data_IF_908317439933
#
_entry.id   IF_908317439933
#
_cell.length_a   1.000
_cell.length_b   1.000
_cell.length_c   1.000
_cell.angle_alpha   90.00
_cell.angle_beta   90.00
_cell.angle_gamma   90.00
#
_symmetry.space_group_name_H-M   'P 1'
#
loop_
_entity.id
_entity.type
_entity.pdbx_description
1 polymer ?
#
# COMPACT_ATOMS: atom_id res chain seq x y z
N UNK A 1 -0.32 19.94 20.07
CA UNK A 1 0.54 19.22 19.04
C UNK A 1 0.38 18.32 18.77
N UNK A 2 -1.31 18.12 17.72
CA UNK A 2 -1.09 17.22 16.78
C UNK A 2 0.14 16.26 16.29
N UNK A 3 0.37 14.88 16.57
CA UNK A 3 1.89 13.96 16.20
C UNK A 3 1.73 14.00 14.79
N UNK A 4 1.98 14.16 13.96
CA UNK A 4 2.35 13.99 12.33
C UNK A 4 2.73 12.88 12.34
N UNK A 5 1.67 11.90 11.99
CA UNK A 5 1.63 10.44 11.83
C UNK A 5 3.35 10.19 11.11
N UNK A 6 3.72 11.13 10.04
CA UNK A 6 4.84 11.03 9.38
C UNK A 6 6.17 11.02 9.79
N UNK A 7 6.11 11.40 11.11
CA UNK A 7 7.80 11.72 12.35
C UNK A 7 7.79 10.60 13.14
N UNK A 8 7.01 9.76 13.06
CA UNK A 8 7.05 8.57 14.39
C UNK A 8 7.66 7.19 13.46
N UNK A 9 7.99 7.30 12.35
CA UNK A 9 8.49 6.04 11.70
C UNK A 9 9.46 6.40 10.97
N UNK A 10 10.92 6.16 11.57
CA UNK A 10 12.12 6.17 11.20
C UNK A 10 12.37 5.12 9.66
N UNK A 11 12.51 6.22 8.57
CA UNK A 11 12.11 5.44 7.38
C UNK A 11 11.11 4.15 7.20
N UNK A 12 10.23 4.67 6.39
CA UNK A 12 9.09 3.67 5.54
C UNK A 12 9.86 2.56 5.33
N UNK A 13 9.39 1.67 5.91
CA UNK A 13 9.99 -0.39 5.46
C UNK A 13 10.03 -0.40 4.69
N UNK A 14 10.99 -0.77 3.64
CA UNK A 14 10.50 -1.69 2.23
C UNK A 14 9.70 -2.60 2.16
N UNK A 15 8.73 -3.21 3.30
CA UNK A 15 8.11 -3.67 3.38
C UNK A 15 6.63 -3.12 3.62
N UNK A 16 5.76 -3.23 3.30
CA UNK A 16 4.29 -2.57 3.26
C UNK A 16 3.75 -3.97 4.23
N UNK A 17 3.54 -4.40 5.76
CA UNK A 17 3.04 -4.42 6.93
C UNK A 17 1.53 -3.99 6.28
N UNK A 18 0.38 -5.52 6.21
CA UNK A 18 -0.88 -5.42 6.35
C UNK A 18 -1.45 -4.94 7.60
N UNK A 19 -0.50 -5.03 8.67
CA UNK A 19 -1.35 -4.73 9.99
C UNK A 19 -1.57 -3.22 9.95
N UNK A 20 -0.82 -2.13 9.42
CA UNK A 20 -0.83 -1.00 8.98
C UNK A 20 -1.78 -0.49 8.58
N UNK A 21 -2.88 -0.33 8.96
CA UNK A 21 -3.93 -0.05 8.30
C UNK A 21 -4.27 1.88 7.68
N UNK A 22 -2.98 2.86 8.35
CA UNK A 22 -2.95 3.79 8.10
C UNK A 22 -1.64 3.54 6.51
N UNK A 23 -1.05 2.90 6.35
CA UNK A 23 -0.20 2.55 5.41
C UNK A 23 -0.85 1.99 4.00
N UNK A 24 -1.40 1.21 4.58
CA UNK A 24 -2.27 0.65 3.47
C UNK A 24 -3.61 1.64 2.81
N UNK A 25 -4.11 2.44 3.57
CA UNK A 25 -4.91 3.32 2.99
C UNK A 25 -4.03 4.41 2.42
N UNK A 26 -3.19 4.78 2.81
CA UNK A 26 -2.08 5.80 1.69
C UNK A 26 -1.67 5.25 0.32
N UNK A 27 -1.01 4.24 0.72
CA UNK A 27 -0.84 2.97 -0.22
C UNK A 27 -1.27 3.13 -1.64
N UNK A 28 -3.26 2.96 -1.05
CA UNK A 28 -4.02 2.52 -1.84
C UNK A 28 -4.63 3.68 -2.44
N UNK A 29 -4.43 4.87 -1.86
CA UNK A 29 -4.54 6.37 -2.38
C UNK A 29 -3.73 6.95 -3.25
N UNK A 30 -2.51 6.61 -3.22
CA UNK A 30 -1.20 6.66 -3.82
C UNK A 30 -1.48 6.02 -5.19
N UNK A 31 -1.80 4.75 -5.03
CA UNK A 31 -1.70 4.06 -6.59
C UNK A 31 -3.25 3.85 -6.95
N UNK A 32 -4.23 4.55 -6.74
CA UNK A 32 -5.78 4.41 -7.39
C UNK A 32 -6.16 3.12 -6.95
N UNK A 33 -6.04 2.34 -6.00
CA UNK A 33 -6.54 0.95 -5.78
C UNK A 33 -7.72 1.01 -4.53
N UNK A 34 -8.34 -0.21 -4.21
CA UNK A 34 -8.59 -0.23 -2.45
C UNK A 34 -8.01 -0.92 -1.60
N UNK A 35 -8.18 -0.63 -0.73
CA UNK A 35 -7.35 -0.93 0.69
C UNK A 35 -7.94 -2.73 0.98
N UNK A 36 -8.41 -3.14 0.14
CA UNK A 36 -9.27 -4.33 -0.34
C UNK A 36 -8.74 -5.19 -1.01
N UNK A 37 -7.85 -4.18 -2.00
CA UNK A 37 -7.15 -5.07 -2.77
C UNK A 37 -5.50 -4.78 -2.56
N UNK A 38 -5.41 -3.60 -1.95
CA UNK A 38 -3.87 -4.04 -1.65
C UNK A 38 -3.92 -5.25 -0.09
N UNK A 39 -4.42 -5.84 0.58
CA UNK A 39 -4.74 -6.86 1.60
C UNK A 39 -4.62 -8.24 0.46
N UNK A 40 -5.34 -8.03 -0.79
CA UNK A 40 -5.67 -9.45 -1.36
C UNK A 40 -4.30 -9.44 -2.34
N UNK A 41 -3.74 -8.18 -2.35
CA UNK A 41 -2.04 -8.38 -3.24
C UNK A 41 -1.11 -8.47 -1.95
N UNK A 42 -1.15 -8.24 -0.64
CA UNK A 42 -0.32 -9.05 0.63
C UNK A 42 -0.67 -10.29 0.35
N UNK A 43 -1.46 -10.64 0.60
CA UNK A 43 -1.81 -12.22 0.45
C UNK A 43 -1.13 -13.09 -0.91
N UNK A 44 -1.08 -12.45 -1.67
CA UNK A 44 -0.76 -13.14 -2.85
C UNK A 44 0.53 -12.56 -3.50
N UNK A 45 1.38 -11.79 -3.32
CA UNK A 45 2.59 -11.32 -3.75
C UNK A 45 3.61 -11.10 -2.29
N UNK A 46 3.38 -10.71 -1.28
CA UNK A 46 3.90 -10.55 -0.20
C UNK A 46 4.00 -8.63 0.39
N UNK A 47 4.58 -9.00 1.58
CA UNK A 47 4.65 -7.61 2.40
C UNK A 47 5.61 -6.69 0.89
N UNK A 48 6.34 -7.23 0.15
CA UNK A 48 7.40 -5.80 -0.59
C UNK A 48 6.60 -4.63 -1.50
N UNK A 49 6.82 -3.41 -1.01
CA UNK A 49 6.59 -2.94 -1.77
C UNK A 49 6.61 -2.70 -3.09
N UNK A 50 7.94 -3.25 -3.62
CA UNK A 50 8.00 -2.81 -5.08
C UNK A 50 6.85 -3.84 -6.08
N UNK A 51 6.71 -5.13 -5.07
CA UNK A 51 6.01 -6.14 -6.05
C UNK A 51 4.38 -5.54 -5.63
N UNK A 52 4.11 -4.97 -4.98
CA UNK A 52 2.87 -4.24 -4.26
C UNK A 52 2.90 -3.57 -5.65
N UNK A 53 3.77 -2.26 -5.97
CA UNK A 53 3.25 -0.97 -6.79
C UNK A 53 2.99 -1.96 -8.16
N UNK A 54 4.02 -2.99 -8.40
CA UNK A 54 4.04 -3.27 -9.67
C UNK A 54 2.38 -4.08 -10.00
N UNK A 55 1.82 -4.46 -9.03
CA UNK A 55 1.00 -5.59 -9.14
C UNK A 55 -0.45 -4.65 -8.96
N UNK A 56 -0.73 -3.49 -8.29
CA UNK A 56 -1.11 -2.53 -8.23
C UNK A 56 -1.77 -1.37 -9.43
N UNK A 57 -0.49 -0.88 -10.24
CA UNK A 57 -0.32 0.07 -11.01
C UNK A 57 -0.57 -1.22 -12.78
N UNK A 58 -0.61 -2.80 -12.49
CA UNK A 58 -1.59 -3.46 -13.48
C UNK A 58 -2.58 -3.46 -12.96
N UNK A 59 -3.56 -3.86 -11.85
CA UNK A 59 -4.64 -3.64 -11.19
C UNK A 59 -5.43 -2.71 -12.12
N UNK A 60 -4.90 -0.96 -11.89
CA UNK A 60 -5.12 0.04 -12.43
C UNK A 60 -5.47 -0.03 -13.93
N UNK A 61 -4.82 -1.02 -14.88
CA UNK A 61 -4.66 -0.70 -16.13
C UNK A 61 -5.77 -1.43 -16.73
N UNK A 62 -5.60 -3.00 -16.03
CA UNK A 62 -7.07 -3.65 -16.26
C UNK A 62 -8.63 -2.93 -15.69
N UNK A 63 -8.49 -2.02 -14.37
CA UNK A 63 -9.48 -1.30 -14.07
C UNK A 63 -10.28 -0.34 -15.20
N UNK A 64 -9.85 0.10 -16.01
CA UNK A 64 -10.09 1.45 -16.93
C UNK A 64 -10.67 0.90 -18.34
N UNK A 65 -10.85 -0.64 -18.98
CA UNK A 65 -11.38 -0.81 -20.24
C UNK A 65 -12.77 -0.88 -19.41
#
# INVERSE_FOLDING_TARGET
>A
MPADPAQLYPRYPDRISGSEAYIIRHFARENGITPAQVHQLLRKCGSDRARLTAAAKALRGHARM
#
